data_IF_353647294172
#
_entry.id   IF_353647294172
#
_cell.length_a   1.000
_cell.length_b   1.000
_cell.length_c   1.000
_cell.angle_alpha   90.00
_cell.angle_beta   90.00
_cell.angle_gamma   90.00
#
_symmetry.space_group_name_H-M   'P 1'
#
loop_
_entity.id
_entity.type
_entity.pdbx_description
1 polymer ?
#
# COMPACT_ATOMS: atom_id res chain seq x y z
N UNK A 1 15.61 14.12 24.25
CA UNK A 1 14.18 13.56 24.68
C UNK A 1 13.64 12.61 23.79
N UNK A 2 13.73 11.27 24.48
CA UNK A 2 12.76 10.17 23.56
C UNK A 2 11.48 10.23 23.46
N UNK A 3 11.04 11.01 21.86
CA UNK A 3 9.97 10.73 21.38
C UNK A 3 9.62 9.70 21.13
N UNK A 4 8.81 9.18 21.86
CA UNK A 4 7.84 7.93 21.74
C UNK A 4 6.52 8.12 20.44
N UNK A 5 6.98 8.15 19.51
CA UNK A 5 6.31 7.98 18.39
C UNK A 5 6.29 6.77 17.64
N UNK A 6 4.91 6.03 17.29
CA UNK A 6 4.80 5.24 16.64
C UNK A 6 4.33 5.01 15.95
N UNK A 7 4.98 4.61 14.67
CA UNK A 7 4.15 5.02 13.10
C UNK A 7 3.77 3.40 12.38
N UNK A 8 2.39 3.37 11.97
CA UNK A 8 2.21 2.01 11.58
C UNK A 8 2.34 2.45 10.14
N UNK A 9 2.29 0.64 9.17
CA UNK A 9 1.78 1.18 7.78
C UNK A 9 0.86 1.30 7.16
N UNK A 10 0.19 2.22 7.86
CA UNK A 10 -1.20 2.55 7.75
C UNK A 10 -1.63 3.56 6.63
N UNK A 11 -0.40 4.58 6.68
CA UNK A 11 -0.70 5.54 5.73
C UNK A 11 -0.62 6.87 6.34
N UNK A 12 -1.45 6.26 7.41
CA UNK A 12 -1.45 8.02 8.84
C UNK A 12 -0.34 8.80 9.07
N UNK A 13 -0.04 9.67 8.97
CA UNK A 13 0.84 10.73 9.31
C UNK A 13 0.93 11.09 10.87
N UNK A 14 1.99 11.41 11.32
CA UNK A 14 2.06 11.10 13.23
C UNK A 14 2.79 13.05 12.65
N UNK A 15 3.00 13.63 13.69
CA UNK A 15 3.14 14.61 14.16
C UNK A 15 4.36 15.10 14.72
N UNK A 16 6.03 15.31 14.47
CA UNK A 16 6.91 15.26 14.73
C UNK A 16 7.31 16.84 15.44
N UNK A 17 7.38 17.05 16.55
CA UNK A 17 7.83 18.17 17.09
C UNK A 17 9.15 18.62 17.40
N UNK A 18 9.61 19.54 16.85
CA UNK A 18 10.78 19.59 17.61
C UNK A 18 11.05 20.94 18.51
N UNK A 19 12.05 21.05 19.38
CA UNK A 19 11.75 22.73 20.40
C UNK A 19 13.23 22.91 20.68
N UNK A 20 13.34 23.64 20.38
CA UNK A 20 14.51 24.97 20.92
C UNK A 20 14.12 25.15 22.37
N UNK A 21 15.24 24.17 23.29
CA UNK A 21 15.08 25.11 24.99
C UNK A 21 15.63 26.24 24.67
N UNK A 22 16.38 26.83 24.07
CA UNK A 22 17.79 27.94 24.40
C UNK A 22 16.81 28.73 23.49
N UNK A 23 16.74 30.19 23.28
CA UNK A 23 16.37 31.43 22.44
C UNK A 23 17.50 31.27 21.53
N UNK A 24 17.08 31.90 20.29
CA UNK A 24 17.93 31.82 18.75
C UNK A 24 19.00 33.11 19.01
N UNK A 25 19.90 33.26 19.69
CA UNK A 25 20.09 34.65 19.42
C UNK A 25 21.03 35.37 18.15
N UNK A 26 21.11 36.41 17.88
CA UNK A 26 21.95 37.13 16.67
C UNK A 26 22.26 37.97 16.71
N UNK A 27 23.50 38.48 15.82
CA UNK A 27 23.94 40.01 15.82
C UNK A 27 23.14 40.68 14.91
N UNK A 28 22.50 40.40 14.06
CA UNK A 28 21.49 41.01 13.36
C UNK A 28 20.19 40.25 13.51
N UNK A 29 18.92 41.05 13.13
CA UNK A 29 17.48 40.94 13.23
C UNK A 29 16.80 39.95 12.00
N UNK A 30 18.02 39.20 11.32
CA UNK A 30 17.76 38.36 10.22
C UNK A 30 18.36 37.36 9.89
N UNK A 31 18.54 36.44 11.52
CA UNK A 31 19.83 35.34 10.98
C UNK A 31 18.31 34.76 11.26
N UNK A 32 18.64 33.26 10.51
CA UNK A 32 17.68 31.92 10.69
C UNK A 32 18.88 30.87 10.97
N UNK A 33 18.45 29.33 11.41
CA UNK A 33 18.86 28.11 11.63
C UNK A 33 17.67 27.38 10.98
N UNK A 34 18.62 26.40 10.24
CA UNK A 34 18.13 25.15 9.19
C UNK A 34 18.24 24.05 9.72
N UNK A 35 17.30 22.93 10.17
CA UNK A 35 17.84 21.92 9.98
C UNK A 35 17.11 21.08 9.36
N UNK A 36 18.14 20.29 8.43
CA UNK A 36 18.24 19.30 7.46
C UNK A 36 17.57 18.14 8.25
N UNK A 37 16.83 17.29 7.79
CA UNK A 37 16.10 15.77 8.16
C UNK A 37 16.92 15.16 7.52
N UNK A 38 17.51 13.76 8.18
CA UNK A 38 17.54 12.47 7.55
C UNK A 38 16.99 11.25 8.07
N UNK A 39 16.94 10.38 7.41
CA UNK A 39 16.34 9.29 8.10
C UNK A 39 17.37 8.06 8.03
N UNK A 40 18.03 7.73 9.06
CA UNK A 40 18.77 6.17 9.03
C UNK A 40 17.85 5.22 9.99
N UNK A 41 18.53 3.84 9.18
CA UNK A 41 18.14 2.95 9.70
C UNK A 41 18.91 2.04 10.29
N UNK A 42 18.87 1.36 11.55
CA UNK A 42 19.90 0.54 12.27
C UNK A 42 20.65 -0.41 11.28
N UNK A 43 20.06 -0.94 10.62
CA UNK A 43 20.99 -1.60 9.41
C UNK A 43 20.88 -1.26 7.68
N UNK A 44 21.91 -1.06 6.97
CA UNK A 44 22.55 0.15 6.43
C UNK A 44 21.72 -0.68 5.17
N UNK A 45 21.08 -1.19 4.75
CA UNK A 45 20.11 -0.75 3.26
C UNK A 45 18.19 -0.91 3.68
N UNK A 46 17.82 -0.23 3.79
CA UNK A 46 16.25 0.26 3.72
C UNK A 46 15.40 0.79 2.53
N UNK A 47 15.05 0.39 1.85
CA UNK A 47 14.32 1.26 0.76
C UNK A 47 12.96 2.18 1.89
N UNK A 48 13.42 3.73 2.04
CA UNK A 48 13.10 4.21 2.68
C UNK A 48 10.90 4.16 2.62
N UNK A 49 11.09 3.37 3.83
CA UNK A 49 9.23 3.63 3.98
C UNK A 49 8.58 4.60 4.73
N UNK A 50 9.59 5.57 4.88
CA UNK A 50 8.73 6.63 6.06
C UNK A 50 8.85 7.76 4.83
N UNK A 51 8.16 8.88 4.96
CA UNK A 51 7.79 10.07 4.33
C UNK A 51 8.00 11.25 5.55
N UNK A 52 8.53 12.34 5.03
CA UNK A 52 8.84 13.40 5.67
C UNK A 52 7.71 14.11 4.84
N UNK A 53 7.15 15.30 5.33
CA UNK A 53 6.17 16.10 4.56
C UNK A 53 6.91 17.53 4.40
N UNK A 54 8.33 17.84 4.88
CA UNK A 54 9.06 18.29 5.05
C UNK A 54 10.75 17.52 5.09
N UNK A 55 11.78 18.21 4.51
CA UNK A 55 13.06 17.98 4.46
C UNK A 55 14.29 19.04 4.97
N UNK A 56 13.42 20.46 5.85
CA UNK A 56 14.30 21.29 6.07
C UNK A 56 13.14 21.56 6.68
N UNK A 57 14.03 21.64 8.25
CA UNK A 57 12.88 23.18 8.90
C UNK A 57 13.89 24.32 9.60
N UNK A 58 12.93 25.97 9.16
CA UNK A 58 14.04 26.83 9.46
C UNK A 58 13.11 27.55 10.56
N UNK A 59 14.47 27.77 12.07
CA UNK A 59 14.31 28.24 12.81
C UNK A 59 14.51 29.67 13.09
N UNK A 60 13.67 30.63 13.36
CA UNK A 60 13.60 32.03 12.90
C UNK A 60 13.80 32.45 14.75
N UNK A 61 14.13 33.76 15.32
CA UNK A 61 14.06 34.90 16.92
C UNK A 61 12.98 34.46 17.23
N UNK A 62 12.58 34.02 18.19
CA UNK A 62 11.45 34.94 18.66
C UNK A 62 11.99 35.67 19.86
N UNK A 63 10.71 36.49 20.12
CA UNK A 63 10.75 37.56 21.38
C UNK A 63 11.06 37.18 22.89
N UNK A 64 10.52 35.86 22.91
CA UNK A 64 10.37 35.03 24.56
C UNK A 64 10.21 33.85 24.54
N UNK A 65 10.97 33.13 25.23
CA UNK A 65 10.82 31.73 25.47
C UNK A 65 9.63 31.71 26.16
N UNK A 66 8.41 30.21 25.97
CA UNK A 66 7.04 29.93 26.54
C UNK A 66 7.01 28.91 27.33
N UNK A 67 6.85 29.05 28.41
CA UNK A 67 6.76 27.09 29.17
C UNK A 67 8.04 26.55 28.84
N UNK A 68 7.99 25.12 28.17
CA UNK A 68 9.03 24.20 27.79
C UNK A 68 10.08 24.60 26.80
N UNK A 69 9.55 25.85 26.46
CA UNK A 69 10.23 26.18 25.20
C UNK A 69 10.73 27.51 24.29
N UNK A 70 11.33 27.89 23.23
CA UNK A 70 11.81 29.09 22.73
C UNK A 70 11.34 29.37 20.92
N UNK A 71 11.68 27.75 20.82
CA UNK A 71 10.81 27.92 19.01
C UNK A 71 10.63 26.45 18.94
N UNK A 72 9.46 26.10 18.02
CA UNK A 72 9.32 25.02 17.97
C UNK A 72 8.51 24.96 16.54
N UNK A 73 9.32 24.06 16.03
CA UNK A 73 8.80 23.43 14.49
C UNK A 73 8.05 21.95 14.28
N UNK A 74 7.43 22.02 13.36
CA UNK A 74 6.36 21.12 13.45
C UNK A 74 6.76 19.77 11.82
N UNK A 75 6.96 18.45 11.85
CA UNK A 75 6.86 18.05 10.48
C UNK A 75 6.46 16.88 10.67
N UNK A 76 5.49 16.49 9.49
CA UNK A 76 4.56 15.38 9.29
C UNK A 76 5.64 13.95 9.11
N UNK A 77 5.48 12.90 9.99
CA UNK A 77 6.12 11.52 9.28
C UNK A 77 5.27 10.17 9.05
N UNK A 78 5.32 9.90 7.85
CA UNK A 78 4.14 8.38 8.16
C UNK A 78 4.78 7.57 7.36
N UNK A 79 4.61 6.43 7.64
CA UNK A 79 4.74 5.00 6.76
C UNK A 79 4.35 4.57 5.40
N UNK A 80 5.08 4.63 4.31
CA UNK A 80 4.25 3.72 3.51
C UNK A 80 3.55 2.41 3.25
N UNK A 81 2.93 2.33 2.78
CA UNK A 81 2.25 1.13 2.17
C UNK A 81 3.78 0.11 1.55
N UNK A 82 4.03 -1.46 2.00
CA UNK A 82 4.82 -1.93 0.71
C UNK A 82 4.65 -3.10 1.41
N UNK A 83 4.72 -4.08 0.05
CA UNK A 83 4.58 -5.60 -0.41
C UNK A 83 4.57 -6.81 0.47
N UNK A 84 6.17 -6.50 1.32
CA UNK A 84 6.68 -7.44 2.16
C UNK A 84 7.22 -6.60 3.31
N UNK A 85 6.85 -8.22 4.41
CA UNK A 85 7.04 -8.18 5.88
C UNK A 85 8.69 -7.71 5.95
N UNK A 86 8.55 -6.16 7.13
CA UNK A 86 9.96 -6.24 6.82
C UNK A 86 10.47 -6.34 8.26
N UNK A 87 11.25 -7.00 8.70
CA UNK A 87 12.08 -6.96 9.91
C UNK A 87 12.41 -5.97 10.86
N UNK A 88 11.89 -4.57 10.49
CA UNK A 88 12.38 -3.53 11.13
C UNK A 88 11.16 -3.00 12.23
N UNK A 89 12.13 -2.87 13.49
CA UNK A 89 10.94 -2.18 14.59
C UNK A 89 11.23 -0.75 15.24
N UNK A 90 12.77 -0.27 14.79
CA UNK A 90 13.27 0.99 15.27
C UNK A 90 13.92 2.01 14.09
N UNK A 91 13.13 2.98 13.74
CA UNK A 91 13.94 3.61 12.45
C UNK A 91 14.47 5.41 13.99
N UNK A 92 15.68 5.67 13.48
CA UNK A 92 16.15 7.17 13.70
C UNK A 92 15.85 7.83 12.86
N UNK A 93 15.34 9.41 13.21
CA UNK A 93 15.33 10.90 12.54
C UNK A 93 16.34 11.50 13.33
N UNK A 94 17.22 11.56 12.20
CA UNK A 94 18.70 12.55 12.82
C UNK A 94 18.45 13.76 12.29
N UNK A 95 18.60 15.08 13.02
CA UNK A 95 18.54 16.49 12.27
C UNK A 95 19.80 16.90 12.08
N UNK A 96 19.89 17.10 11.08
CA UNK A 96 21.51 18.02 10.78
C UNK A 96 21.66 19.42 10.43
N UNK A 97 22.11 20.13 11.73
CA UNK A 97 21.66 21.89 11.73
C UNK A 97 22.81 22.49 11.02
N UNK A 98 22.23 23.65 10.41
CA UNK A 98 23.18 24.99 9.71
C UNK A 98 22.72 25.87 10.11
N UNK A 99 23.69 26.48 10.41
CA UNK A 99 23.73 27.53 11.51
C UNK A 99 23.87 28.59 10.34
N UNK A 100 23.30 29.80 10.29
CA UNK A 100 23.71 30.96 9.69
C UNK A 100 24.97 31.64 10.68
N UNK A 101 26.28 32.44 10.18
CA UNK A 101 27.14 32.81 10.40
C UNK A 101 27.19 33.93 11.76
N UNK A 102 26.12 34.74 11.71
CA UNK A 102 25.31 35.49 12.49
C UNK A 102 24.50 34.75 13.90
N UNK A 103 24.94 33.29 14.13
CA UNK A 103 23.72 32.65 14.88
C UNK A 103 24.95 32.00 16.43
N UNK A 104 24.68 32.42 17.47
CA UNK A 104 25.80 31.93 18.60
C UNK A 104 25.19 30.34 18.86
N UNK A 105 25.42 29.48 18.32
CA UNK A 105 25.11 28.25 18.43
C UNK A 105 25.81 26.95 18.65
N UNK A 106 25.71 25.59 19.69
CA UNK A 106 26.94 25.36 19.87
C UNK A 106 26.22 23.38 19.47
N UNK A 107 25.30 23.17 18.96
CA UNK A 107 24.94 21.45 18.65
C UNK A 107 24.94 21.82 17.21
N UNK A 108 24.90 20.57 16.56
CA UNK A 108 25.56 20.01 15.28
C UNK A 108 24.48 19.05 14.56
N UNK A 109 24.15 18.51 15.84
CA UNK A 109 22.75 17.31 15.52
C UNK A 109 21.63 17.04 16.37
N UNK A 110 20.13 16.60 15.83
CA UNK A 110 19.50 16.30 16.85
C UNK A 110 18.92 14.93 16.73
N UNK A 111 18.65 14.29 17.44
CA UNK A 111 17.95 13.27 16.95
C UNK A 111 16.65 12.52 17.54
N UNK A 112 15.55 12.03 17.06
CA UNK A 112 14.73 11.50 17.25
C UNK A 112 14.42 10.08 16.84
N UNK A 113 13.94 9.07 18.13
CA UNK A 113 13.66 7.47 17.63
C UNK A 113 12.17 7.62 17.46
N UNK A 114 12.13 6.65 16.00
CA UNK A 114 10.43 6.15 15.65
C UNK A 114 10.41 5.21 15.88
N UNK A 115 9.33 4.44 16.73
CA UNK A 115 9.14 2.98 16.78
C UNK A 115 8.23 2.74 15.35
N UNK A 116 8.56 1.95 14.79
CA UNK A 116 8.05 1.56 13.48
C UNK A 116 7.17 0.05 13.81
N UNK A 117 5.65 0.00 13.09
CA UNK A 117 5.38 -1.19 13.23
C UNK A 117 4.46 -1.44 12.40
N UNK A 118 5.71 -2.33 11.41
CA UNK A 118 5.19 -3.19 10.06
C UNK A 118 3.89 -4.08 10.64
N UNK A 119 2.75 -3.77 9.55
CA UNK A 119 1.81 -4.61 9.27
C UNK A 119 1.72 -6.01 8.25
N UNK A 120 1.57 -7.12 9.02
CA UNK A 120 1.39 -8.57 7.63
C UNK A 120 1.17 -8.08 6.68
N UNK A 121 2.44 -8.43 5.39
CA UNK A 121 1.87 -8.56 3.91
C UNK A 121 1.33 -9.81 4.10
N UNK A 122 0.29 -10.07 2.75
CA UNK A 122 -0.15 -11.30 2.51
C UNK A 122 -0.43 -11.53 1.17
N UNK A 123 -0.31 -12.43 0.74
CA UNK A 123 -0.58 -13.13 -0.52
C UNK A 123 -2.01 -14.35 -0.14
N UNK A 124 -3.12 -13.91 -1.22
CA UNK A 124 -3.98 -14.64 -1.76
C UNK A 124 -4.11 -15.26 -3.17
N UNK A 125 -4.44 -16.48 -3.73
CA UNK A 125 -4.14 -17.41 -4.97
C UNK A 125 -5.79 -17.81 -5.47
N UNK A 126 -6.16 -17.79 -6.31
CA UNK A 126 -7.51 -18.12 -7.18
C UNK A 126 -6.59 -18.87 -8.00
N UNK A 127 -7.24 -20.26 -8.32
CA UNK A 127 -6.60 -21.14 -9.28
C UNK A 127 -7.41 -21.29 -10.60
N UNK A 128 -7.10 -21.68 -11.71
CA UNK A 128 -7.88 -21.93 -12.67
C UNK A 128 -8.96 -23.14 -12.05
N UNK A 129 -8.87 -23.93 -11.15
CA UNK A 129 -9.71 -24.98 -10.69
C UNK A 129 -10.85 -23.87 -9.81
N UNK A 130 -11.33 -23.16 -9.73
CA UNK A 130 -11.65 -22.50 -9.30
C UNK A 130 -11.25 -22.51 -7.33
N UNK A 131 -10.04 -23.37 -6.81
CA UNK A 131 -9.54 -23.24 -5.61
C UNK A 131 -9.38 -21.75 -5.14
N UNK A 132 -9.24 -21.23 -4.25
CA UNK A 132 -9.19 -20.22 -3.15
C UNK A 132 -7.93 -20.55 -2.18
N UNK A 133 -6.82 -19.99 -2.20
CA UNK A 133 -6.25 -19.79 -0.76
C UNK A 133 -6.02 -18.50 -0.05
N UNK A 134 -6.43 -18.54 0.74
CA UNK A 134 -6.81 -16.92 1.19
C UNK A 134 -5.32 -16.30 2.38
N UNK A 135 -5.16 -15.07 2.60
CA UNK A 135 -4.22 -14.47 3.34
C UNK A 135 -4.06 -15.14 4.47
N UNK A 136 -4.67 -16.06 4.92
CA UNK A 136 -4.63 -16.65 6.50
C UNK A 136 -4.22 -18.65 6.02
N UNK A 137 -4.29 -18.88 4.88
CA UNK A 137 -3.66 -20.21 4.14
C UNK A 137 -5.09 -20.78 4.19
N UNK A 138 -6.55 -20.75 4.75
CA UNK A 138 -7.42 -21.29 4.63
C UNK A 138 -8.07 -21.58 2.92
N UNK A 139 -8.13 -23.22 2.86
CA UNK A 139 -8.56 -23.28 1.43
C UNK A 139 -9.79 -23.40 1.15
N UNK A 140 -10.44 -23.18 0.22
CA UNK A 140 -11.74 -23.19 -0.26
C UNK A 140 -11.75 -23.54 -2.11
N UNK A 141 -12.90 -24.07 -1.98
CA UNK A 141 -13.08 -24.54 -3.60
C UNK A 141 -14.85 -23.82 -3.92
N UNK A 142 -14.89 -23.22 -4.92
CA UNK A 142 -16.79 -22.73 -5.48
C UNK A 142 -16.84 -23.77 -5.88
N UNK A 143 -18.03 -24.13 -5.84
CA UNK A 143 -18.70 -24.95 -6.52
C UNK A 143 -20.27 -24.39 -7.82
N UNK A 144 -20.29 -23.24 -8.00
CA UNK A 144 -21.47 -22.64 -8.57
C UNK A 144 -20.56 -21.51 -9.52
N UNK A 145 -21.52 -21.19 -10.73
CA UNK A 145 -20.85 -20.16 -12.14
C UNK A 145 -21.81 -18.91 -11.23
N UNK A 146 -20.90 -17.88 -11.48
CA UNK A 146 -21.13 -16.70 -10.89
C UNK A 146 -20.20 -15.49 -11.23
N UNK A 147 -20.33 -14.60 -10.53
CA UNK A 147 -19.67 -13.16 -10.69
C UNK A 147 -18.83 -13.36 -8.85
N UNK A 148 -17.71 -13.32 -8.80
CA UNK A 148 -17.96 -13.22 -7.28
C UNK A 148 -16.87 -11.95 -6.80
N UNK A 149 -16.98 -11.54 -5.57
CA UNK A 149 -15.67 -10.64 -5.23
C UNK A 149 -14.43 -11.33 -4.40
N UNK A 150 -13.10 -11.25 -4.85
CA UNK A 150 -12.13 -12.13 -4.41
C UNK A 150 -11.62 -11.05 -3.44
N UNK A 151 -11.90 -9.79 -3.38
CA UNK A 151 -11.22 -8.40 -2.96
C UNK A 151 -12.04 -7.69 -2.77
N UNK A 152 -12.19 -7.04 -1.86
CA UNK A 152 -12.84 -5.35 -1.84
C UNK A 152 -12.40 -4.35 -0.42
N UNK A 153 -11.80 -3.32 -0.76
CA UNK A 153 -11.38 -2.58 0.62
C UNK A 153 -12.90 -1.91 0.92
N UNK A 154 -12.95 -1.84 2.29
CA UNK A 154 -14.19 -1.22 3.06
C UNK A 154 -14.18 0.47 2.58
N UNK A 155 -13.21 1.03 2.12
CA UNK A 155 -13.54 2.34 1.75
C UNK A 155 -14.12 2.62 0.01
N UNK A 156 -14.32 1.21 -0.82
CA UNK A 156 -13.96 1.41 -1.75
C UNK A 156 -13.84 1.74 -2.99
N UNK A 157 -12.05 2.15 -2.25
CA UNK A 157 -10.77 2.33 -3.42
C UNK A 157 -10.43 1.28 -4.49
N UNK A 158 -10.92 0.34 -3.83
CA UNK A 158 -10.15 -1.14 -4.54
C UNK A 158 -10.93 -2.53 -4.46
N UNK A 159 -11.21 -3.23 -5.61
CA UNK A 159 -11.90 -4.06 -5.40
C UNK A 159 -11.23 -5.08 -6.99
N UNK A 160 -11.50 -6.51 -6.61
CA UNK A 160 -11.06 -7.77 -7.56
C UNK A 160 -12.48 -8.49 -7.89
N UNK A 161 -13.01 -8.62 -8.93
CA UNK A 161 -13.84 -9.47 -9.15
C UNK A 161 -13.40 -10.20 -10.06
N UNK A 162 -13.93 -11.69 -10.20
CA UNK A 162 -13.69 -12.45 -10.46
C UNK A 162 -15.23 -13.56 -11.14
N UNK A 163 -14.77 -13.79 -13.11
CA UNK A 163 -16.12 -14.80 -13.21
C UNK A 163 -15.78 -16.14 -13.37
N UNK A 164 -16.52 -17.05 -13.11
CA UNK A 164 -16.43 -18.05 -13.08
C UNK A 164 -17.38 -18.95 -13.78
N UNK A 165 -17.06 -20.00 -15.09
CA UNK A 165 -17.87 -20.60 -15.66
C UNK A 165 -17.85 -21.54 -15.44
N UNK A 166 -18.72 -22.95 -16.54
CA UNK A 166 -18.20 -24.00 -17.23
C UNK A 166 -17.18 -23.83 -18.26
N UNK A 167 -15.65 -24.64 -17.95
CA UNK A 167 -14.70 -24.80 -18.89
C UNK A 167 -15.66 -25.23 -20.17
N UNK A 168 -15.29 -25.05 -20.92
CA UNK A 168 -15.39 -26.18 -22.34
C UNK A 168 -14.83 -27.45 -22.38
N UNK A 169 -13.92 -27.71 -21.97
CA UNK A 169 -13.22 -29.07 -22.07
C UNK A 169 -13.58 -30.06 -20.67
N UNK A 170 -14.49 -29.51 -20.01
CA UNK A 170 -14.34 -30.79 -18.55
C UNK A 170 -16.05 -29.82 -18.01
N UNK A 171 -16.52 -31.23 -17.86
CA UNK A 171 -17.57 -30.63 -16.57
C UNK A 171 -17.29 -30.37 -15.16
N UNK A 172 -16.39 -29.42 -15.25
CA UNK A 172 -15.64 -28.67 -13.92
C UNK A 172 -15.88 -27.13 -14.65
N UNK A 173 -15.69 -26.35 -13.21
CA UNK A 173 -15.58 -24.64 -12.88
C UNK A 173 -14.38 -23.92 -13.47
N UNK A 174 -14.05 -22.86 -13.96
CA UNK A 174 -12.84 -22.36 -13.93
C UNK A 174 -13.57 -20.67 -14.02
N UNK A 175 -12.26 -20.04 -13.45
CA UNK A 175 -12.20 -18.65 -13.95
C UNK A 175 -11.86 -18.33 -15.21
N UNK A 176 -12.46 -17.47 -15.47
CA UNK A 176 -12.57 -17.13 -17.48
C UNK A 176 -12.32 -15.57 -17.41
N UNK A 177 -12.84 -14.73 -16.21
CA UNK A 177 -12.35 -12.88 -16.53
C UNK A 177 -11.95 -12.66 -15.14
N UNK A 178 -11.67 -11.42 -15.01
CA UNK A 178 -11.26 -10.57 -13.98
C UNK A 178 -11.27 -9.25 -14.07
N UNK A 179 -11.94 -8.64 -13.22
CA UNK A 179 -12.68 -6.71 -13.40
C UNK A 179 -11.79 -6.64 -11.86
N UNK A 180 -10.52 -5.67 -11.98
CA UNK A 180 -9.93 -4.87 -11.12
C UNK A 180 -10.64 -3.60 -11.05
N UNK A 181 -10.89 -2.99 -10.64
CA UNK A 181 -11.33 -1.53 -9.80
C UNK A 181 -10.26 -0.54 -8.29
N UNK A 182 -9.79 0.05 -9.00
CA UNK A 182 -8.63 1.48 -7.85
C UNK A 182 -8.65 2.52 -8.69
N UNK A 183 -9.36 3.52 -7.23
CA UNK A 183 -9.46 4.98 -7.13
C UNK A 183 -9.76 5.22 -8.83
N UNK A 184 -11.09 5.11 -9.07
CA UNK A 184 -11.77 5.57 -9.90
C UNK A 184 -11.45 4.49 -11.80
N UNK A 185 -10.06 3.95 -11.37
CA UNK A 185 -9.75 3.27 -12.82
C UNK A 185 -9.75 1.36 -12.70
N UNK A 186 -10.38 1.47 -13.73
CA UNK A 186 -11.30 0.18 -14.08
C UNK A 186 -9.94 -1.05 -14.83
N UNK A 187 -9.80 -2.05 -14.79
CA UNK A 187 -8.91 -2.84 -16.10
C UNK A 187 -10.51 -4.22 -16.11
N UNK A 188 -10.63 -4.96 -17.15
CA UNK A 188 -11.28 -5.87 -17.54
C UNK A 188 -10.71 -6.76 -18.18
N UNK A 189 -10.03 -8.19 -17.92
CA UNK A 189 -9.91 -9.06 -18.54
C UNK A 189 -10.84 -9.83 -19.01
N UNK A 190 -11.57 -10.36 -20.11
CA UNK A 190 -12.35 -11.09 -20.63
C UNK A 190 -12.22 -12.38 -21.56
N UNK A 191 -12.07 -13.36 -20.90
CA UNK A 191 -11.93 -14.51 -22.23
C UNK A 191 -13.46 -15.97 -21.91
N UNK A 192 -14.29 -15.51 -21.34
CA UNK A 192 -15.72 -16.23 -20.78
C UNK A 192 -16.16 -16.02 -22.39
N UNK A 193 -16.05 -16.30 -23.18
CA UNK A 193 -16.25 -16.13 -24.34
C UNK A 193 -15.75 -16.85 -25.53
N UNK A 194 -14.29 -17.10 -25.48
CA UNK A 194 -13.70 -17.47 -26.50
C UNK A 194 -13.90 -18.74 -26.69
N UNK A 195 -14.54 -18.80 -27.49
CA UNK A 195 -14.49 -20.44 -28.82
C UNK A 195 -13.39 -20.95 -29.78
N UNK A 196 -12.47 -19.91 -30.12
CA UNK A 196 -11.67 -20.34 -30.54
C UNK A 196 -10.21 -21.12 -29.67
N UNK A 197 -9.58 -22.31 -30.30
CA UNK A 197 -8.42 -22.65 -29.27
C UNK A 197 -7.46 -22.40 -29.38
N UNK A 198 -7.58 -20.75 -29.35
CA UNK A 198 -5.94 -19.72 -29.25
C UNK A 198 -6.64 -19.17 -28.41
N UNK A 199 -7.90 -18.79 -27.89
CA UNK A 199 -7.84 -18.47 -27.15
C UNK A 199 -8.38 -16.45 -27.03
N UNK A 200 -9.22 -16.17 -27.51
CA UNK A 200 -9.44 -14.34 -27.52
C UNK A 200 -9.53 -13.87 -26.19
N UNK A 201 -8.91 -12.86 -26.10
CA UNK A 201 -8.57 -12.37 -24.93
C UNK A 201 -8.77 -10.59 -25.03
N UNK A 202 -10.21 -9.87 -24.13
CA UNK A 202 -10.72 -8.81 -24.20
C UNK A 202 -9.98 -8.12 -23.43
N UNK A 203 -9.58 -7.19 -23.24
CA UNK A 203 -8.83 -6.33 -22.20
C UNK A 203 -9.34 -4.98 -22.74
N UNK A 204 -9.91 -4.38 -21.38
CA UNK A 204 -10.76 -2.60 -21.61
C UNK A 204 -9.93 -2.34 -20.52
N UNK A 205 -9.08 -0.89 -21.03
CA UNK A 205 -8.96 -0.46 -19.46
C UNK A 205 -9.68 1.02 -19.59
N UNK A 206 -9.71 1.89 -18.79
CA UNK A 206 -10.29 3.18 -18.16
C UNK A 206 -9.55 3.81 -17.07
N UNK A 207 -8.78 4.75 -17.59
CA UNK A 207 -7.73 5.04 -16.37
C UNK A 207 -8.57 6.54 -15.91
N UNK A 208 -8.30 6.95 -14.42
CA UNK A 208 -8.18 7.72 -13.97
C UNK A 208 -7.37 8.66 -13.55
N UNK A 209 -7.30 9.93 -13.59
CA UNK A 209 -6.03 10.29 -12.98
C UNK A 209 -5.54 10.66 -11.87
N UNK A 210 -5.93 9.99 -10.58
CA UNK A 210 -5.87 9.69 -9.36
C UNK A 210 -5.99 8.36 -8.98
N UNK A 211 -5.37 7.60 -10.07
CA UNK A 211 -4.81 6.55 -9.88
C UNK A 211 -3.61 5.54 -10.62
N UNK A 212 -2.30 5.85 -9.61
CA UNK A 212 -1.01 5.15 -9.96
C UNK A 212 -1.21 3.74 -10.23
N UNK A 213 -1.94 3.04 -11.44
CA UNK A 213 -1.65 1.73 -11.84
C UNK A 213 -1.35 1.47 -12.93
N UNK A 214 -0.47 0.76 -12.65
CA UNK A 214 0.95 0.08 -13.61
C UNK A 214 0.30 -1.56 -14.39
N UNK A 215 0.20 -1.62 -15.45
CA UNK A 215 0.22 -3.08 -16.20
C UNK A 215 1.53 -3.32 -17.05
N UNK A 216 2.07 -4.43 -16.62
CA UNK A 216 2.69 -4.97 -17.43
C UNK A 216 2.84 -6.42 -18.38
N UNK A 217 3.03 -6.58 -19.04
CA UNK A 217 2.78 -8.16 -19.86
C UNK A 217 4.38 -9.07 -19.68
N UNK A 218 4.13 -9.83 -19.93
CA UNK A 218 5.02 -11.22 -19.84
C UNK A 218 4.78 -12.34 -20.53
N UNK A 219 5.73 -12.81 -20.96
CA UNK A 219 5.72 -14.33 -21.37
C UNK A 219 4.52 -14.71 -22.54
N UNK A 220 4.81 -13.24 -23.46
CA UNK A 220 4.02 -13.39 -24.83
C UNK A 220 2.53 -13.44 -24.68
N UNK A 221 2.52 -12.58 -23.75
CA UNK A 221 0.76 -11.96 -23.62
C UNK A 221 0.61 -13.12 -22.50
N UNK A 222 1.02 -13.98 -22.49
CA UNK A 222 0.17 -15.07 -21.03
C UNK A 222 0.78 -14.53 -19.67
N UNK A 223 1.14 -13.78 -19.24
CA UNK A 223 1.19 -12.55 -18.05
C UNK A 223 1.24 -11.24 -18.05
N UNK A 224 -0.07 -11.30 -17.04
CA UNK A 224 -0.72 -10.01 -16.83
C UNK A 224 -0.36 -9.37 -15.49
N UNK A 225 0.64 -8.54 -15.21
CA UNK A 225 0.96 -8.17 -13.89
C UNK A 225 0.20 -6.71 -13.78
N UNK A 226 0.11 -6.42 -12.52
CA UNK A 226 -0.51 -5.11 -12.27
C UNK A 226 0.01 -4.58 -10.87
N UNK A 227 0.84 -3.57 -10.85
CA UNK A 227 0.97 -2.68 -9.73
C UNK A 227 -0.02 -1.70 -9.42
N UNK A 228 -0.66 -1.93 -7.73
CA UNK A 228 -1.68 -0.53 -7.99
C UNK A 228 -0.78 -0.05 -6.37
N UNK A 229 -0.20 1.50 -6.99
CA UNK A 229 0.92 1.93 -5.74
C UNK A 229 2.03 0.73 -5.16
N UNK A 230 2.11 1.14 -3.56
CA UNK A 230 2.64 0.44 -3.20
C UNK A 230 1.34 -0.92 -2.21
N UNK A 231 0.24 -0.73 -2.37
CA UNK A 231 -0.47 -1.10 -1.59
C UNK A 231 -1.04 -2.33 -2.01
N UNK A 232 -1.32 -3.02 -3.56
CA UNK A 232 -1.59 -4.30 -4.10
C UNK A 232 -0.78 -4.10 -5.04
N UNK A 233 -0.42 -5.92 -5.63
CA UNK A 233 -0.61 -6.89 -6.86
C UNK A 233 -0.94 -7.49 -7.02
N UNK A 234 -1.48 -7.57 -8.39
CA UNK A 234 -2.34 -8.66 -9.28
C UNK A 234 -1.56 -9.52 -10.14
N UNK A 235 -0.89 -10.53 -9.94
CA UNK A 235 -0.40 -11.50 -11.35
C UNK A 235 -1.66 -12.33 -11.52
N UNK A 236 -1.90 -12.21 -13.12
CA UNK A 236 -3.11 -12.71 -13.80
C UNK A 236 -2.38 -13.75 -14.65
N UNK A 237 -1.94 -15.18 -14.52
CA UNK A 237 -1.68 -16.28 -15.62
C UNK A 237 -2.42 -16.68 -16.07
N UNK A 238 -2.31 -16.40 -17.80
CA UNK A 238 -3.39 -16.62 -18.75
C UNK A 238 -3.38 -18.17 -19.35
N UNK A 239 -4.01 -18.84 -19.15
CA UNK A 239 -4.32 -20.18 -20.10
C UNK A 239 -4.90 -19.99 -20.59
N UNK A 240 -5.32 -21.20 -22.02
CA UNK A 240 -6.23 -21.40 -23.17
C UNK A 240 -7.19 -21.14 -23.02
N UNK A 241 -8.48 -21.29 -22.03
CA UNK A 241 -10.08 -21.43 -21.70
C UNK A 241 -9.74 -20.86 -19.90
N UNK A 242 -8.77 -20.91 -19.23
CA UNK A 242 -8.87 -19.99 -17.94
C UNK A 242 -7.95 -18.99 -17.85
N UNK A 243 -7.87 -18.49 -16.19
CA UNK A 243 -6.64 -17.95 -15.79
C UNK A 243 -6.87 -17.76 -13.92
N UNK A 244 -5.53 -18.06 -13.47
CA UNK A 244 -5.12 -17.89 -11.98
C UNK A 244 -4.88 -16.48 -11.91
N UNK A 245 -5.38 -16.75 -10.99
CA UNK A 245 -4.70 -15.15 -10.09
C UNK A 245 -3.80 -15.21 -8.64
N UNK A 246 -3.33 -14.41 -8.57
CA UNK A 246 -2.00 -14.06 -7.52
C UNK A 246 -2.43 -12.88 -6.88
N UNK A 247 -3.75 -12.42 -5.74
CA UNK A 247 -2.95 -11.02 -4.91
C UNK A 247 -1.98 -10.76 -3.91
N UNK A 248 -1.07 -10.14 -4.00
CA UNK A 248 -0.65 -9.48 -3.01
C UNK A 248 -0.89 -8.65 -2.50
N UNK A 249 -1.02 -8.29 -1.02
CA UNK A 249 -1.35 -7.28 -0.32
C UNK A 249 -0.59 -6.73 0.65
N UNK A 250 -0.01 -5.25 0.62
CA UNK A 250 0.28 -4.78 1.80
C UNK A 250 -0.43 -4.71 3.23
N UNK A 251 0.51 -4.35 4.41
CA UNK A 251 0.03 -4.21 5.41
C UNK A 251 -1.29 -3.05 5.44
N UNK A 252 -0.97 -2.11 4.93
CA UNK A 252 -2.41 -1.39 4.44
C UNK A 252 -3.45 -1.55 4.55
N UNK A 253 -3.38 -2.66 4.39
CA UNK A 253 -5.11 -3.11 3.67
C UNK A 253 -5.55 -4.60 5.38
N UNK A 254 -4.71 -4.64 6.30
CA UNK A 254 -5.06 -4.96 7.52
C UNK A 254 -5.82 -4.34 8.13
N UNK A 255 -7.13 -5.05 8.59
CA UNK A 255 -8.29 -5.50 8.60
C UNK A 255 -9.41 -4.12 8.15
N UNK A 256 -8.87 -4.06 6.34
CA UNK A 256 -9.59 -3.03 5.95
C UNK A 256 -10.33 -3.68 4.51
N UNK A 257 -10.10 -5.00 4.12
CA UNK A 257 -10.54 -5.78 3.23
C UNK A 257 -11.51 -6.78 3.61
N UNK A 258 -12.22 -7.30 2.15
CA UNK A 258 -13.28 -8.37 2.83
C UNK A 258 -13.22 -9.13 1.34
N UNK A 259 -13.91 -10.28 1.32
CA UNK A 259 -14.03 -11.22 -0.05
C UNK A 259 -13.50 -12.84 0.67
N UNK A 260 -13.37 -13.21 -1.03
CA UNK A 260 -12.87 -14.60 -0.82
C UNK A 260 -11.47 -15.09 -0.39
N UNK A 261 -11.16 -13.96 -0.26
CA UNK A 261 -9.87 -13.98 0.09
C UNK A 261 -9.39 -14.20 1.61
N UNK A 262 -10.85 -13.48 2.72
CA UNK A 262 -10.53 -13.12 3.94
C UNK A 262 -10.19 -12.25 4.33
N UNK A 263 -10.02 -12.08 5.46
CA UNK A 263 -9.01 -10.57 5.94
C UNK A 263 -7.60 -10.98 6.15
N UNK A 264 -6.65 -10.03 6.31
CA UNK A 264 -4.87 -9.73 6.82
C UNK A 264 -5.21 -9.62 8.39
N UNK A 265 -4.59 -10.34 9.22
CA UNK A 265 -4.13 -10.49 10.20
C UNK A 265 -5.45 -11.14 11.13
N UNK A 266 -6.41 -11.26 10.84
CA UNK A 266 -7.82 -12.03 11.22
C UNK A 266 -8.23 -13.20 11.01
N UNK A 267 -8.49 -14.55 11.07
CA UNK A 267 -9.06 -15.59 11.37
C UNK A 267 -10.49 -15.70 10.70
N UNK A 268 -11.24 -14.49 10.72
CA UNK A 268 -12.80 -14.58 9.79
C UNK A 268 -12.77 -14.75 8.17
N UNK A 269 -12.90 -15.77 8.33
CA UNK A 269 -13.16 -16.89 6.89
C UNK A 269 -14.37 -16.47 6.68
N UNK A 270 -14.73 -16.47 5.40
CA UNK A 270 -16.90 -16.14 4.82
C UNK A 270 -16.62 -17.75 4.04
N UNK A 271 -17.54 -18.35 3.55
CA UNK A 271 -17.51 -19.32 3.08
C UNK A 271 -17.89 -18.79 1.82
N UNK A 272 -17.11 -19.99 0.72
CA UNK A 272 -16.66 -19.60 -0.62
C UNK A 272 -18.29 -18.63 -0.90
N UNK A 273 -19.45 -19.59 -0.78
CA UNK A 273 -20.82 -19.24 -1.93
C UNK A 273 -21.06 -17.73 -1.48
N UNK A 274 -21.01 -17.34 -0.36
CA UNK A 274 -21.82 -16.21 0.35
C UNK A 274 -20.94 -14.88 -0.40
N UNK A 275 -19.91 -14.63 -1.24
CA UNK A 275 -19.32 -13.23 -1.63
C UNK A 275 -19.86 -13.50 -3.39
N UNK A 276 -20.67 -13.86 -3.71
CA UNK A 276 -20.95 -13.69 -5.13
C UNK A 276 -22.26 -12.36 -5.39
N UNK A 277 -21.50 -11.45 -5.93
CA UNK A 277 -21.68 -10.15 -5.91
C UNK A 277 -23.53 -9.96 -7.17
N UNK A 278 -24.52 -9.31 -6.63
CA UNK A 278 -25.22 -9.33 -7.79
C UNK A 278 -24.97 -7.56 -8.32
N UNK A 279 -23.71 -6.79 -7.69
CA UNK A 279 -23.90 -5.47 -8.59
C UNK A 279 -22.31 -6.19 -9.32
N UNK A 280 -21.91 -6.44 -10.82
CA UNK A 280 -20.66 -6.69 -11.54
C UNK A 280 -20.08 -5.53 -11.76
N UNK A 281 -18.94 -5.46 -11.86
CA UNK A 281 -18.14 -4.00 -12.04
C UNK A 281 -18.18 -3.82 -13.68
N UNK A 282 -18.44 -5.24 -14.25
CA UNK A 282 -18.37 -4.74 -15.70
C UNK A 282 -20.24 -5.94 -16.03
N UNK A 283 -20.57 -5.57 -17.29
CA UNK A 283 -21.17 -6.57 -18.03
C UNK A 283 -20.36 -7.47 -18.51
N UNK A 284 -20.44 -8.47 -17.93
CA UNK A 284 -19.64 -10.04 -18.59
C UNK A 284 -20.06 -10.32 -20.24
N UNK A 285 -19.52 -9.43 -20.96
CA UNK A 285 -19.94 -9.67 -22.29
C UNK A 285 -19.40 -11.24 -23.37
#
# INVERSE_FOLDING_TARGET
>A
METNIVLQENGQPETLTFVSTVPLTCETEKCKLDMVLTIKYPKGNTLSNVLLSRCILEFRPNDRCQGIGCITQQVKVAMTPNLYTLNVKDIHISGYLYVDEQVMWNQDTVQAKIKVIDLPSASCYMTAGVFILSFQNNMSKLSRRGTYILLKSRNNEFEIQIRVTSCPDENLLCVCGAAIYYKETRLIIDRCRSTNKEGDIFIQYRPAMRANMKIFEGRHGKLIYIVLDNKAQVRIDLRHQSMTLTVQSSGYFTDRMDGLCGQIGNNTWYHSNDVQTSQPLVDWR
#
